data_IF_534650279570
#
_entry.id   IF_534650279570
#
_cell.length_a   1.000
_cell.length_b   1.000
_cell.length_c   1.000
_cell.angle_alpha   90.00
_cell.angle_beta   90.00
_cell.angle_gamma   90.00
#
_symmetry.space_group_name_H-M   'P 1'
#
loop_
_entity.id
_entity.type
_entity.pdbx_description
1 polymer ?
#
# COMPACT_ATOMS: atom_id res chain seq x y z
N UNK A 1 -22.19 8.56 -34.05
CA UNK A 1 -22.56 8.84 -32.43
C UNK A 1 -22.41 7.68 -31.52
N UNK A 2 -23.19 6.68 -31.90
CA UNK A 2 -22.38 5.44 -31.06
C UNK A 2 -21.14 5.09 -30.75
N UNK A 3 -20.19 4.76 -31.66
CA UNK A 3 -18.66 4.60 -31.59
C UNK A 3 -17.86 5.66 -30.48
N UNK A 4 -18.72 6.57 -31.03
CA UNK A 4 -18.22 8.01 -29.79
C UNK A 4 -18.33 7.46 -28.71
N UNK A 5 -19.41 7.69 -28.31
CA UNK A 5 -20.08 6.79 -26.78
C UNK A 5 -19.37 5.34 -26.61
N UNK A 6 -19.19 4.53 -27.26
CA UNK A 6 -18.44 3.39 -27.06
C UNK A 6 -17.22 3.68 -26.64
N UNK A 7 -16.44 4.16 -27.33
CA UNK A 7 -15.04 5.15 -27.25
C UNK A 7 -14.48 5.68 -25.73
N UNK A 8 -16.01 6.93 -25.76
CA UNK A 8 -15.63 7.29 -24.38
C UNK A 8 -15.73 6.62 -23.26
N UNK A 9 -16.97 5.32 -23.47
CA UNK A 9 -16.90 4.91 -22.03
C UNK A 9 -15.68 3.74 -22.05
N UNK A 10 -15.15 3.40 -22.57
CA UNK A 10 -13.98 2.15 -22.75
C UNK A 10 -12.89 3.62 -21.79
N UNK A 11 -12.34 4.50 -22.29
CA UNK A 11 -11.64 5.62 -21.78
C UNK A 11 -11.64 5.81 -20.05
N UNK A 12 -13.20 6.08 -20.42
CA UNK A 12 -13.48 6.56 -18.22
C UNK A 12 -13.27 5.48 -17.72
N UNK A 13 -13.72 4.19 -18.55
CA UNK A 13 -13.29 2.72 -17.48
C UNK A 13 -11.66 2.21 -17.24
N UNK A 14 -11.51 2.92 -18.35
CA UNK A 14 -10.01 2.73 -18.03
C UNK A 14 -9.14 3.38 -17.54
N UNK A 15 -9.54 4.43 -17.20
CA UNK A 15 -8.94 5.74 -16.24
C UNK A 15 -9.49 4.70 -14.88
N UNK A 16 -10.51 4.76 -14.61
CA UNK A 16 -11.20 4.23 -13.18
C UNK A 16 -10.27 2.93 -12.65
N UNK A 17 -10.17 2.32 -13.58
CA UNK A 17 -9.65 1.03 -13.73
C UNK A 17 -7.55 1.06 -13.00
N UNK A 18 -7.29 2.14 -13.89
CA UNK A 18 -5.90 2.87 -13.29
C UNK A 18 -6.04 3.68 -12.06
N UNK A 19 -7.00 4.02 -11.23
CA UNK A 19 -7.00 5.24 -10.28
C UNK A 19 -7.47 4.06 -9.16
N UNK A 20 -8.24 3.03 -9.48
CA UNK A 20 -8.50 1.69 -8.27
C UNK A 20 -6.89 1.38 -8.38
N UNK A 21 -6.44 0.76 -9.00
CA UNK A 21 -5.16 0.29 -9.10
C UNK A 21 -3.89 1.19 -8.57
N UNK A 22 -4.11 2.13 -8.42
CA UNK A 22 -3.22 3.34 -7.98
C UNK A 22 -3.02 3.41 -6.61
N UNK A 23 -4.54 3.45 -6.31
CA UNK A 23 -4.89 3.67 -4.85
C UNK A 23 -4.77 1.94 -4.11
N UNK A 24 -4.87 0.92 -4.19
CA UNK A 24 -4.46 -0.20 -4.12
C UNK A 24 -3.26 0.27 -3.54
N UNK A 25 -2.03 0.44 -5.07
CA UNK A 25 -0.71 0.12 -4.32
C UNK A 25 0.10 1.51 -3.41
N UNK A 26 -0.70 2.67 -3.41
CA UNK A 26 -0.93 3.69 -2.37
C UNK A 26 -1.13 2.93 -0.86
N UNK A 27 -2.18 2.05 -0.59
CA UNK A 27 -2.28 1.39 0.44
C UNK A 27 -1.63 0.32 0.92
N UNK A 28 -1.16 -0.48 -0.45
CA UNK A 28 0.02 -1.59 0.33
C UNK A 28 0.92 -0.69 0.86
N UNK A 29 1.96 0.09 0.15
CA UNK A 29 3.15 0.86 0.44
C UNK A 29 2.44 1.65 1.85
N UNK A 30 1.34 1.82 2.10
CA UNK A 30 1.43 2.66 3.31
C UNK A 30 1.07 1.63 4.51
N UNK A 31 1.17 0.48 4.60
CA UNK A 31 0.90 -0.58 5.42
C UNK A 31 1.83 -0.12 6.28
N UNK A 32 1.80 -0.31 7.36
CA UNK A 32 2.59 -0.43 8.90
C UNK A 32 2.95 -1.65 9.80
N UNK A 33 3.77 -1.28 9.88
CA UNK A 33 4.20 -3.35 10.45
C UNK A 33 4.55 -2.45 11.95
N UNK A 34 3.49 -3.60 13.23
CA UNK A 34 4.05 -3.32 14.57
C UNK A 34 5.22 -3.91 14.72
N UNK A 35 5.80 -3.27 15.80
CA UNK A 35 6.94 -4.08 16.57
C UNK A 35 6.52 -5.43 17.51
N UNK A 36 7.25 -6.41 16.97
CA UNK A 36 6.45 -7.83 17.77
C UNK A 36 7.17 -7.86 19.25
N UNK A 37 8.28 -6.76 19.26
CA UNK A 37 9.00 -6.86 21.00
C UNK A 37 7.79 -6.63 21.87
N UNK A 38 7.58 -7.30 22.93
CA UNK A 38 6.61 -7.48 24.14
C UNK A 38 6.82 -5.67 24.50
N UNK A 39 6.35 -5.47 24.74
CA UNK A 39 5.76 -3.88 25.24
C UNK A 39 6.33 -2.60 24.39
N UNK A 40 6.71 -2.75 23.32
CA UNK A 40 6.75 -1.80 22.53
C UNK A 40 5.99 -1.31 21.47
N UNK A 41 5.38 -2.43 20.68
CA UNK A 41 4.14 -2.13 19.95
C UNK A 41 4.12 -0.76 18.42
N UNK A 42 5.55 -0.11 19.04
CA UNK A 42 5.14 0.78 17.76
C UNK A 42 5.48 0.38 16.16
N UNK A 43 4.50 1.31 15.67
CA UNK A 43 4.02 1.18 14.06
C UNK A 43 5.53 1.63 13.32
N UNK A 44 5.88 1.30 12.69
CA UNK A 44 6.73 1.56 12.06
C UNK A 44 6.55 1.12 10.18
N UNK A 45 7.35 2.28 9.17
CA UNK A 45 7.11 2.07 8.01
C UNK A 45 7.36 0.71 7.01
N UNK A 46 6.24 0.04 6.54
CA UNK A 46 6.53 -1.35 5.99
C UNK A 46 7.71 -1.74 5.39
N UNK A 47 8.82 -0.55 4.93
CA UNK A 47 10.29 -1.07 4.45
C UNK A 47 11.51 -1.14 5.89
N UNK A 48 10.93 -0.80 6.79
CA UNK A 48 11.85 -0.72 8.24
C UNK A 48 12.06 -2.21 8.52
N UNK A 49 13.73 -2.34 8.68
CA UNK A 49 14.10 -3.44 8.73
C UNK A 49 13.90 -3.91 10.46
N UNK A 50 14.28 -2.63 11.04
CA UNK A 50 14.67 -2.57 12.33
C UNK A 50 13.95 -1.30 12.70
N UNK A 51 13.06 -1.58 14.58
CA UNK A 51 11.98 -0.96 15.20
C UNK A 51 12.78 0.27 15.18
N UNK A 52 11.98 1.62 15.12
CA UNK A 52 13.11 3.19 15.41
C UNK A 52 12.60 3.58 16.75
N UNK A 53 11.99 2.67 17.72
CA UNK A 53 11.68 2.93 18.90
C UNK A 53 12.72 1.94 19.70
N UNK A 54 12.64 0.57 19.23
CA UNK A 54 13.94 0.01 20.37
C UNK A 54 14.72 -0.86 19.59
N UNK A 55 15.03 -0.98 18.55
CA UNK A 55 15.64 -1.73 17.41
C UNK A 55 15.39 -3.08 17.04
N UNK A 56 14.73 -3.70 18.04
CA UNK A 56 14.01 -5.17 17.50
C UNK A 56 13.78 -5.15 16.06
N UNK A 57 14.71 -6.44 15.32
CA UNK A 57 14.02 -6.77 14.22
C UNK A 57 12.71 -7.15 13.56
N UNK A 58 12.54 -6.45 12.24
CA UNK A 58 10.60 -6.71 12.19
C UNK A 58 10.42 -7.09 11.15
N UNK A 59 11.60 -8.19 10.47
CA UNK A 59 11.67 -9.07 9.09
C UNK A 59 11.35 -10.69 10.04
N UNK A 60 11.69 -11.09 11.26
CA UNK A 60 11.75 -11.93 11.97
C UNK A 60 13.00 -13.00 11.38
N UNK A 61 14.20 -12.49 10.97
CA UNK A 61 15.25 -12.90 10.59
C UNK A 61 16.54 -12.52 12.03
N UNK A 62 15.83 -13.64 13.37
CA UNK A 62 17.18 -14.03 14.60
C UNK A 62 18.38 -14.27 13.76
#
# INVERSE_FOLDING_TARGET
>A
MLIFAVLMGVGVLLVAIGLMLGVERRRRRQRVRLCPAPQCGHANVAAARYCARCGQALDGSS
#
